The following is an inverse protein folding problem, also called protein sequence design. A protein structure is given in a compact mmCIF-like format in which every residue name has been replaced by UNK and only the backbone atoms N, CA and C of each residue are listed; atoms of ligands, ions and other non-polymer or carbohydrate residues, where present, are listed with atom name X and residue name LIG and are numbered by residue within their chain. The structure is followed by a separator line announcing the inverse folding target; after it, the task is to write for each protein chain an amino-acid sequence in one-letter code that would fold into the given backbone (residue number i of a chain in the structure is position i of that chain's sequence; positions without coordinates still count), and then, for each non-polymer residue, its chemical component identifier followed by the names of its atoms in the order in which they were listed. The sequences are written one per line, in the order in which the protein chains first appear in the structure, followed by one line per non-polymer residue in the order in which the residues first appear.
data_IF_378219895661
#
_entry.id   IF_378219895661
#
_cell.length_a   1.000
_cell.length_b   1.000
_cell.length_c   1.000
_cell.angle_alpha   90.00
_cell.angle_beta   90.00
_cell.angle_gamma   90.00
#
_symmetry.space_group_name_H-M   'P 1'
#
loop_
_entity.id
_entity.type
_entity.pdbx_description
1 polymer ?
#
# COMPACT_ATOMS: atom_id res chain seq x y z
N UNK A 1 10.68 -1.98 -6.81
CA UNK A 1 9.92 -0.93 -5.54
C UNK A 1 8.70 -0.64 -6.66
N UNK A 2 7.99 -0.56 -5.42
CA UNK A 2 6.45 -0.56 -5.51
C UNK A 2 5.73 1.18 -5.15
N UNK A 3 4.58 1.69 -5.67
CA UNK A 3 4.21 2.95 -5.66
C UNK A 3 3.19 2.87 -4.73
N UNK A 4 3.15 3.18 -2.99
CA UNK A 4 2.50 3.50 -2.22
C UNK A 4 1.18 3.96 -3.10
N UNK A 5 -0.06 3.04 -2.51
CA UNK A 5 -1.19 3.45 -3.65
C UNK A 5 -1.87 5.08 -3.01
N UNK A 6 -1.80 5.45 -1.73
CA UNK A 6 -2.40 6.23 -0.57
C UNK A 6 -1.51 7.55 -0.86
N UNK A 7 -0.33 8.05 -0.55
CA UNK A 7 0.78 8.74 -1.05
C UNK A 7 1.89 8.68 -2.37
N UNK A 8 0.96 7.54 -2.88
CA UNK A 8 2.08 8.29 -4.28
C UNK A 8 3.79 7.86 -4.33
N UNK A 9 4.47 7.77 -3.00
CA UNK A 9 5.77 7.21 -3.02
C UNK A 9 6.04 6.39 -3.02
N UNK A 10 8.09 6.26 -3.73
CA UNK A 10 7.80 4.66 -3.80
C UNK A 10 8.70 4.45 -2.89
N UNK A 11 8.27 2.81 -2.40
CA UNK A 11 8.43 2.00 -1.19
C UNK A 11 9.07 0.90 -1.77
N UNK A 12 10.19 0.19 -0.44
CA UNK A 12 10.83 -0.79 -1.57
C UNK A 12 9.91 -2.21 -0.84
N UNK A 13 9.73 -3.01 -1.75
CA UNK A 13 9.17 -4.00 -1.46
C UNK A 13 9.91 -5.48 -0.44
N UNK A 14 11.16 -5.16 -0.96
CA UNK A 14 12.51 -6.20 -0.01
C UNK A 14 12.13 -5.74 1.03
N UNK A 15 12.22 -4.14 1.41
CA UNK A 15 12.42 -3.56 2.62
C UNK A 15 11.26 -3.34 3.59
N UNK A 16 10.05 -3.00 2.80
CA UNK A 16 9.17 -2.40 4.06
C UNK A 16 7.86 -3.76 3.77
N UNK A 17 7.54 -4.22 5.40
CA UNK A 17 7.06 -5.20 6.11
C UNK A 17 5.57 -4.59 5.93
N UNK A 18 5.10 -3.55 5.43
CA UNK A 18 3.96 -2.82 5.30
C UNK A 18 3.00 -3.07 3.92
N UNK A 19 2.05 -4.21 3.72
CA UNK A 19 1.83 -4.78 2.62
C UNK A 19 0.24 -4.54 2.80
N UNK A 20 -0.58 -4.79 1.93
CA UNK A 20 -2.00 -5.27 2.12
C UNK A 20 -2.35 -5.82 0.85
N UNK A 21 -2.86 -7.43 1.15
CA UNK A 21 -3.67 -8.34 -0.17
C UNK A 21 -4.82 -7.69 -0.04
N UNK A 22 -5.38 -6.95 -1.46
CA UNK A 22 -6.50 -6.48 -1.97
C UNK A 22 -6.82 -7.88 -2.82
N UNK A 23 -8.07 -8.19 -3.82
CA UNK A 23 -7.73 -8.91 -4.96
C UNK A 23 -7.18 -9.58 -5.33
N UNK A 24 -6.44 -10.42 -4.52
CA UNK A 24 -5.10 -10.85 -5.11
C UNK A 24 -4.22 -10.37 -5.48
N UNK A 25 -4.10 -8.94 -4.96
CA UNK A 25 -2.71 -8.20 -5.74
C UNK A 25 -2.04 -7.50 -3.90
N UNK A 26 -0.68 -7.75 -4.22
CA UNK A 26 -0.24 -6.87 -2.94
C UNK A 26 0.18 -5.60 -3.24
N UNK A 27 -0.37 -4.43 -2.10
CA UNK A 27 0.13 -3.10 -2.03
C UNK A 27 1.30 -3.16 -0.84
N UNK A 28 1.64 -2.36 -1.36
CA UNK A 28 3.00 -2.09 -0.83
C UNK A 28 3.16 -0.59 0.07
N UNK A 29 3.19 -0.16 1.07
CA UNK A 29 3.67 1.00 1.75
C UNK A 29 4.30 1.68 2.85
N UNK A 30 4.70 3.07 2.59
CA UNK A 30 5.76 3.68 3.04
C UNK A 30 5.24 3.97 4.32
N UNK A 31 4.22 3.93 5.20
CA UNK A 31 4.25 3.92 5.98
C UNK A 31 3.27 3.17 6.92
N UNK A 32 2.38 2.82 7.89
CA UNK A 32 1.55 2.18 8.96
C UNK A 32 0.25 2.81 8.41
N UNK A 33 0.23 4.67 8.40
CA UNK A 33 -0.53 5.16 8.33
C UNK A 33 -1.75 5.03 7.05
N UNK A 34 -0.40 4.79 6.09
CA UNK A 34 -0.83 5.01 4.78
C UNK A 34 -1.35 3.47 4.69
N UNK A 35 -0.77 2.14 5.13
CA UNK A 35 -1.40 0.98 5.15
C UNK A 35 -2.51 0.69 5.78
N UNK A 36 -3.04 1.58 6.61
CA UNK A 36 -4.27 1.61 7.75
C UNK A 36 -5.25 2.33 6.89
N UNK A 37 -4.66 3.40 6.21
CA UNK A 37 -5.61 4.08 4.96
C UNK A 37 -6.32 3.22 4.07
N UNK A 38 -5.57 2.73 3.61
CA UNK A 38 -5.63 1.81 2.29
C UNK A 38 -6.76 0.64 2.83
N UNK A 39 -6.36 -0.03 4.30
CA UNK A 39 -7.40 -0.97 4.66
C UNK A 39 -8.82 -0.79 5.36
N UNK A 40 -9.04 0.53 5.84
CA UNK A 40 -10.33 1.43 5.92
C UNK A 40 -10.47 1.33 4.13
N UNK A 41 -10.56 2.16 3.32
CA UNK A 41 -11.01 1.53 1.99
C UNK A 41 -9.94 1.64 0.92
N UNK A 42 -10.34 0.39 0.72
CA UNK A 42 -9.14 -0.15 -0.58
C UNK A 42 -9.50 0.46 -1.62
N UNK A 43 -10.64 0.37 -2.12
CA UNK A 43 -10.96 0.55 -3.54
C UNK A 43 -11.57 1.87 -4.11
N UNK A 44 -11.29 3.13 -2.74
CA UNK A 44 -10.79 4.09 -3.25
C UNK A 44 -9.30 4.63 -3.29
N UNK A 45 -8.45 3.72 -3.25
CA UNK A 45 -6.92 3.66 -3.42
C UNK A 45 -6.63 2.72 -4.94
N UNK A 46 -7.00 1.85 -4.90
CA UNK A 46 -7.36 0.84 -6.06
C UNK A 46 -7.40 1.81 -7.23
N UNK A 47 -6.82 2.44 -7.80
CA UNK A 47 -6.64 3.05 -9.24
C UNK A 47 -5.52 1.85 -10.36
#
# INVERSE_FOLDING_TARGET
MQKDPVCGMMVDEKKTKLTSTYEGKNFYFCSPACKTSFDKDPRRYKH
#
